data_IF_993611375580
#
_entry.id   IF_993611375580
#
_cell.length_a   1.000
_cell.length_b   1.000
_cell.length_c   1.000
_cell.angle_alpha   90.00
_cell.angle_beta   90.00
_cell.angle_gamma   90.00
#
_symmetry.space_group_name_H-M   'P 1'
#
loop_
_entity.id
_entity.type
_entity.pdbx_description
1 polymer ?
#
# COMPACT_ATOMS: atom_id res chain seq x y z
N UNK A 1 -10.22 -14.13 -59.69
CA UNK A 1 -9.17 -13.30 -60.55
C UNK A 1 -8.54 -12.13 -59.50
N UNK A 2 -6.95 -12.20 -59.51
CA UNK A 2 -6.20 -11.86 -58.95
C UNK A 2 -5.80 -11.09 -60.70
N UNK A 3 -5.06 -10.21 -60.38
CA UNK A 3 -3.45 -9.69 -59.49
C UNK A 3 -2.83 -8.14 -59.92
N UNK A 4 -2.09 -7.70 -58.95
CA UNK A 4 -0.91 -6.71 -59.11
C UNK A 4 -1.29 -5.30 -58.99
N UNK A 5 -0.76 -4.55 -58.28
CA UNK A 5 0.95 -4.27 -57.99
C UNK A 5 1.20 -3.79 -56.75
N UNK A 6 1.98 -4.62 -55.73
CA UNK A 6 3.39 -4.25 -55.45
C UNK A 6 3.76 -2.45 -55.09
N UNK A 7 4.10 -2.01 -54.06
CA UNK A 7 4.57 -1.14 -53.82
C UNK A 7 5.80 -1.30 -52.08
N UNK A 8 6.87 -1.66 -51.96
CA UNK A 8 7.65 -1.39 -51.21
C UNK A 8 8.71 -0.71 -50.44
N UNK A 9 8.52 -0.21 -49.57
CA UNK A 9 9.72 0.21 -48.68
C UNK A 9 9.96 -0.33 -47.37
N UNK A 10 11.28 -1.32 -47.33
CA UNK A 10 11.35 -1.37 -46.57
C UNK A 10 12.35 -0.42 -45.96
N UNK A 11 12.60 0.12 -44.38
CA UNK A 11 13.40 1.07 -44.14
C UNK A 11 14.11 -0.07 -43.06
N UNK A 12 15.27 -0.44 -43.44
CA UNK A 12 16.05 -1.19 -42.39
C UNK A 12 16.53 0.53 -41.44
N UNK A 13 16.33 0.22 -40.33
CA UNK A 13 17.22 1.52 -39.72
C UNK A 13 18.38 0.21 -39.31
N UNK A 14 19.63 0.82 -39.81
CA UNK A 14 21.37 0.10 -39.81
C UNK A 14 21.57 0.27 -38.14
N UNK A 15 21.23 -0.49 -37.32
CA UNK A 15 22.01 -0.70 -36.09
C UNK A 15 23.68 -0.02 -36.37
N UNK A 16 24.18 0.65 -36.59
CA UNK A 16 25.69 0.87 -36.53
C UNK A 16 26.30 0.39 -34.93
N UNK A 17 27.50 -0.36 -35.36
CA UNK A 17 28.05 -0.74 -34.06
C UNK A 17 29.06 0.54 -33.59
N UNK A 18 29.21 0.37 -32.48
CA UNK A 18 30.79 0.40 -31.48
C UNK A 18 31.03 1.60 -30.89
N UNK A 19 30.49 1.49 -29.14
CA UNK A 19 31.12 2.03 -28.30
C UNK A 19 31.33 1.11 -27.04
N UNK A 20 32.51 0.37 -26.87
CA UNK A 20 32.72 -0.32 -25.69
C UNK A 20 31.92 0.30 -24.39
N UNK A 21 30.72 -0.08 -23.98
CA UNK A 21 30.60 0.16 -22.71
C UNK A 21 30.67 -1.30 -21.39
N UNK A 22 32.35 -0.97 -21.17
CA UNK A 22 32.65 -2.56 -20.00
C UNK A 22 31.92 -2.73 -19.21
N UNK A 23 30.95 -4.08 -18.99
CA UNK A 23 30.57 -4.58 -18.04
C UNK A 23 31.24 -4.40 -16.89
N UNK A 24 31.10 -3.50 -15.96
CA UNK A 24 31.79 -3.66 -14.58
C UNK A 24 30.73 -4.17 -13.48
N UNK A 25 30.48 -5.67 -14.17
CA UNK A 25 30.56 -6.40 -12.71
C UNK A 25 31.08 -5.67 -11.79
N UNK A 26 30.85 -5.21 -10.58
CA UNK A 26 31.36 -5.84 -9.14
C UNK A 26 30.25 -4.89 -8.20
N UNK A 27 30.18 -5.84 -7.50
CA UNK A 27 28.86 -5.76 -6.69
C UNK A 27 29.43 -5.00 -5.42
N UNK A 28 28.51 -4.05 -5.19
CA UNK A 28 28.99 -3.22 -3.67
C UNK A 28 27.54 -3.27 -2.93
N UNK A 29 27.58 -4.68 -2.36
CA UNK A 29 26.72 -4.72 -1.38
C UNK A 29 27.22 -3.93 0.00
N UNK A 30 26.73 -2.91 0.11
CA UNK A 30 26.83 -1.86 1.25
C UNK A 30 25.89 -2.36 2.43
N UNK A 31 26.25 -3.49 3.08
CA UNK A 31 26.04 -3.94 4.16
C UNK A 31 26.62 -3.00 4.93
N UNK A 32 25.38 -2.25 5.60
CA UNK A 32 25.74 -1.46 6.64
C UNK A 32 25.80 -2.42 7.93
N UNK A 33 26.90 -2.57 8.82
CA UNK A 33 27.37 -2.95 9.75
C UNK A 33 26.61 -2.18 10.99
N UNK A 34 25.10 -2.88 11.50
CA UNK A 34 25.20 -2.06 13.00
C UNK A 34 25.83 -3.13 13.87
N UNK A 35 26.00 -1.82 15.01
CA UNK A 35 27.26 -2.44 16.15
C UNK A 35 26.04 -2.85 16.58
N UNK A 36 26.88 -4.10 17.58
CA UNK A 36 25.89 -5.17 18.64
C UNK A 36 25.56 -4.56 19.78
N UNK A 37 23.73 -5.00 19.66
CA UNK A 37 22.78 -4.65 21.13
C UNK A 37 23.89 -5.24 22.81
N UNK A 38 24.73 -4.64 23.29
CA UNK A 38 25.01 -4.90 24.92
C UNK A 38 24.16 -4.76 25.44
N UNK A 39 23.11 -5.48 26.22
CA UNK A 39 22.43 -5.48 27.10
C UNK A 39 22.90 -4.88 28.17
N UNK A 40 22.11 -3.56 29.38
CA UNK A 40 22.21 -3.33 30.12
C UNK A 40 20.77 -2.89 30.93
N UNK A 41 20.68 -3.29 31.67
CA UNK A 41 19.31 -2.85 32.83
C UNK A 41 19.59 -2.03 33.98
N UNK A 42 18.62 -1.41 34.28
CA UNK A 42 19.13 0.29 34.51
C UNK A 42 19.47 0.27 35.94
N UNK A 43 20.41 1.50 35.64
CA UNK A 43 20.90 2.59 36.87
C UNK A 43 20.06 3.65 37.00
N UNK A 44 19.34 4.19 37.59
CA UNK A 44 18.91 5.30 37.96
C UNK A 44 20.07 6.44 38.07
N UNK A 45 19.57 7.47 37.64
CA UNK A 45 20.46 8.72 37.41
C UNK A 45 19.87 10.22 36.76
N UNK A 46 19.83 10.86 37.61
CA UNK A 46 18.72 12.19 37.17
C UNK A 46 20.15 12.90 36.49
N UNK A 47 20.34 13.18 35.32
CA UNK A 47 20.59 14.52 35.21
C UNK A 47 19.71 15.36 34.27
N UNK A 48 19.68 16.52 34.52
CA UNK A 48 18.99 18.13 33.66
C UNK A 48 19.65 17.79 32.83
N UNK A 49 18.27 17.79 31.74
CA UNK A 49 18.39 19.49 30.90
C UNK A 49 17.34 20.06 30.69
N UNK A 50 17.46 20.63 31.70
CA UNK A 50 16.40 22.42 31.17
C UNK A 50 17.08 23.22 29.82
N UNK A 51 15.44 23.40 29.61
CA UNK A 51 14.93 24.79 28.80
C UNK A 51 15.39 24.11 27.19
N UNK A 52 14.48 23.43 26.56
CA UNK A 52 13.77 23.43 25.38
C UNK A 52 12.15 23.80 25.76
N UNK A 53 11.89 24.76 25.28
CA UNK A 53 10.27 24.91 25.43
C UNK A 53 9.07 24.03 26.09
N UNK A 54 8.82 23.75 26.75
CA UNK A 54 7.22 23.25 26.44
C UNK A 54 5.81 23.25 25.17
N UNK A 55 6.71 23.33 24.07
CA UNK A 55 5.79 23.84 22.94
C UNK A 55 4.98 22.52 23.24
N UNK A 56 3.28 22.72 23.07
CA UNK A 56 2.52 21.31 22.36
C UNK A 56 2.51 21.13 21.07
N UNK A 57 2.77 19.33 21.16
CA UNK A 57 3.14 19.14 19.62
C UNK A 57 2.02 19.56 18.84
N UNK A 58 2.87 19.71 17.55
CA UNK A 58 2.15 20.60 16.93
C UNK A 58 0.82 19.42 15.74
N UNK A 59 -0.14 19.58 15.91
CA UNK A 59 -1.52 18.45 15.42
C UNK A 59 -1.49 18.08 13.83
N UNK A 60 -0.40 18.82 13.32
CA UNK A 60 -0.37 18.38 11.78
C UNK A 60 0.89 18.16 11.31
N UNK A 61 1.85 17.38 12.23
CA UNK A 61 3.19 16.93 12.42
C UNK A 61 2.63 15.10 11.83
N UNK A 62 3.57 14.98 10.99
CA UNK A 62 3.72 13.43 10.54
C UNK A 62 5.16 12.89 10.35
N UNK A 63 5.76 13.41 11.03
CA UNK A 63 7.40 13.00 11.07
C UNK A 63 7.74 11.89 11.57
N UNK A 64 6.61 11.80 12.56
CA UNK A 64 7.50 10.53 13.46
C UNK A 64 6.39 9.24 12.83
N UNK A 65 7.27 8.27 12.90
CA UNK A 65 6.99 6.82 11.98
C UNK A 65 6.72 6.10 13.04
N UNK A 66 5.09 6.01 13.23
CA UNK A 66 4.41 5.00 14.00
C UNK A 66 4.31 3.52 13.89
N UNK A 67 5.53 2.76 14.94
CA UNK A 67 5.57 1.39 14.98
C UNK A 67 3.80 0.67 14.65
N UNK A 68 3.70 -0.72 14.25
CA UNK A 68 2.44 -1.43 13.72
C UNK A 68 1.59 -1.58 15.01
N UNK A 69 2.28 -1.56 15.83
CA UNK A 69 2.17 -2.87 17.26
C UNK A 69 1.19 -1.44 18.24
N UNK A 70 1.55 -0.58 17.58
CA UNK A 70 0.69 0.79 18.01
C UNK A 70 -0.38 1.44 17.77
N UNK A 71 -0.64 0.71 16.88
CA UNK A 71 -1.98 0.84 15.75
C UNK A 71 -2.54 0.07 15.65
N UNK A 72 -2.40 -1.47 16.43
CA UNK A 72 -3.19 -2.23 16.51
C UNK A 72 -3.51 -2.11 17.94
N UNK A 73 -2.49 -2.07 19.41
CA UNK A 73 -3.07 -1.09 20.52
C UNK A 73 -3.90 -0.53 20.57
N UNK A 74 -3.87 0.91 19.75
CA UNK A 74 -4.63 1.81 19.27
C UNK A 74 -6.43 1.34 19.15
N UNK A 75 -6.41 0.22 18.26
CA UNK A 75 -7.87 0.09 18.00
C UNK A 75 -8.63 -0.57 18.74
N UNK A 76 -7.44 -1.03 19.44
CA UNK A 76 -8.56 -2.40 21.48
C UNK A 76 -8.41 -0.89 22.26
N UNK A 77 -7.92 0.22 22.01
CA UNK A 77 -7.91 1.22 22.82
C UNK A 77 -9.45 2.06 22.82
N UNK A 78 -9.86 2.34 24.82
CA UNK A 78 -11.21 2.85 24.48
C UNK A 78 -10.98 4.18 23.66
N UNK A 79 -9.54 5.10 23.63
CA UNK A 79 -10.46 6.09 22.81
C UNK A 79 -10.83 5.92 21.34
N UNK A 80 -10.14 4.90 20.85
CA UNK A 80 -10.86 4.31 19.48
C UNK A 80 -12.25 4.25 19.47
N UNK A 81 -12.86 3.56 20.33
CA UNK A 81 -14.64 3.22 20.35
C UNK A 81 -14.98 4.49 20.79
N UNK A 82 -14.34 5.53 21.71
CA UNK A 82 -15.23 6.81 21.90
C UNK A 82 -15.00 7.59 20.34
N UNK A 83 -14.24 7.51 19.95
CA UNK A 83 -14.00 8.43 18.60
C UNK A 83 -14.78 8.14 17.38
N UNK A 84 -14.57 6.59 17.45
CA UNK A 84 -15.33 5.81 16.05
C UNK A 84 -16.60 5.32 16.16
N UNK A 85 -16.44 4.49 16.90
CA UNK A 85 -17.85 3.70 17.86
C UNK A 85 -17.59 2.43 17.13
N UNK A 86 -18.63 1.87 16.61
CA UNK A 86 -19.08 0.06 16.31
C UNK A 86 -18.79 0.81 14.46
N UNK A 87 -19.26 2.42 13.54
CA UNK A 87 -18.84 2.12 12.65
C UNK A 87 -17.50 2.23 11.90
N UNK A 88 -16.89 2.17 10.38
CA UNK A 88 -15.88 2.72 9.82
C UNK A 88 -15.57 3.64 10.11
N UNK A 89 -14.05 3.86 10.13
CA UNK A 89 -13.23 5.20 10.43
C UNK A 89 -13.74 5.91 9.44
N UNK A 90 -14.10 5.56 8.00
CA UNK A 90 -14.62 6.75 7.22
C UNK A 90 -16.17 7.30 6.90
N UNK A 91 -16.98 6.42 7.97
CA UNK A 91 -18.12 6.86 8.13
C UNK A 91 -18.62 8.45 7.77
N UNK A 92 -17.88 8.50 8.97
CA UNK A 92 -18.42 10.23 9.49
C UNK A 92 -17.26 11.28 8.25
N UNK A 93 -16.47 10.94 7.66
CA UNK A 93 -15.28 11.61 6.70
C UNK A 93 -16.56 12.50 5.55
N UNK A 94 -16.36 13.45 5.50
CA UNK A 94 -17.33 14.00 4.14
C UNK A 94 -16.03 14.99 3.29
N UNK A 95 -15.65 14.66 2.24
CA UNK A 95 -15.33 15.34 1.41
C UNK A 95 -15.71 16.61 0.90
N UNK A 96 -14.94 17.81 0.94
CA UNK A 96 -15.77 19.16 0.59
C UNK A 96 -14.93 18.89 -1.09
N UNK A 97 -16.37 19.62 -2.23
CA UNK A 97 -15.91 19.51 -3.27
C UNK A 97 -17.03 20.78 -4.37
N UNK A 98 -16.68 21.07 -4.98
CA UNK A 98 -17.79 22.34 -5.90
C UNK A 98 -18.41 21.08 -6.45
N UNK A 99 -20.04 21.51 -6.64
CA UNK A 99 -20.93 21.31 -7.52
C UNK A 99 -21.73 19.94 -6.62
N UNK A 100 -22.71 19.30 -7.26
CA UNK A 100 -23.47 17.98 -6.83
C UNK A 100 -22.36 17.14 -6.95
N UNK A 101 -21.52 16.78 -8.07
CA UNK A 101 -21.02 15.54 -8.18
C UNK A 101 -19.14 15.52 -8.04
N UNK A 102 -18.72 14.84 -7.03
CA UNK A 102 -17.79 14.51 -6.79
C UNK A 102 -16.67 14.67 -7.59
N UNK A 103 -15.46 14.98 -7.93
CA UNK A 103 -14.23 14.52 -8.53
C UNK A 103 -14.04 13.00 -8.97
N UNK A 104 -13.65 12.66 -10.28
CA UNK A 104 -13.86 11.02 -10.26
C UNK A 104 -12.75 10.70 -9.21
N UNK A 105 -11.73 11.47 -9.67
CA UNK A 105 -10.76 11.15 -8.59
C UNK A 105 -10.02 12.28 -7.48
N UNK A 106 -9.90 11.47 -5.89
CA UNK A 106 -9.32 12.03 -4.98
C UNK A 106 -7.51 12.82 -5.89
N UNK A 107 -7.69 13.84 -4.30
CA UNK A 107 -6.36 14.30 -4.39
C UNK A 107 -5.33 13.36 -4.36
N UNK A 108 -3.89 13.60 -4.84
CA UNK A 108 -2.91 12.93 -4.76
C UNK A 108 -1.96 12.58 -3.26
N UNK A 109 -2.33 13.08 -2.20
CA UNK A 109 -1.38 13.13 -1.14
C UNK A 109 -2.19 14.35 -0.42
N UNK A 110 -2.18 14.08 1.09
CA UNK A 110 -2.86 14.88 2.11
C UNK A 110 -1.52 15.69 2.70
N UNK A 111 -0.25 14.46 2.68
CA UNK A 111 1.06 15.01 3.69
C UNK A 111 1.70 15.23 2.91
N UNK A 112 2.32 16.12 2.48
CA UNK A 112 3.54 16.93 2.23
C UNK A 112 4.36 17.38 3.21
N UNK A 113 6.12 16.77 2.68
CA UNK A 113 7.31 17.13 3.78
C UNK A 113 7.09 16.76 5.18
N UNK A 114 6.20 15.54 5.55
CA UNK A 114 5.97 15.34 6.60
C UNK A 114 5.07 16.40 7.25
N UNK A 115 4.02 17.06 7.05
CA UNK A 115 2.80 17.76 7.47
C UNK A 115 2.01 17.97 6.54
N UNK A 116 0.61 18.14 7.49
CA UNK A 116 -0.60 17.91 7.09
C UNK A 116 -0.71 19.26 5.94
N UNK A 117 -0.55 19.47 4.54
CA UNK A 117 -0.70 20.72 3.99
C UNK A 117 -2.30 20.59 3.55
N UNK A 118 -3.54 19.69 3.78
CA UNK A 118 -5.16 19.94 3.57
C UNK A 118 -5.39 20.41 4.49
N UNK A 119 -6.50 21.17 4.78
CA UNK A 119 -7.37 21.82 5.70
C UNK A 119 -8.12 20.62 6.40
N UNK A 120 -8.87 19.82 5.23
CA UNK A 120 -9.62 18.52 5.43
C UNK A 120 -9.06 17.47 5.20
N UNK A 121 -8.56 16.83 5.54
CA UNK A 121 -7.46 15.61 5.77
C UNK A 121 -8.00 14.48 5.42
N UNK A 122 -7.87 13.37 4.88
CA UNK A 122 -8.22 12.04 4.87
C UNK A 122 -8.42 11.34 6.04
N UNK A 123 -9.06 9.99 6.05
CA UNK A 123 -9.77 9.55 7.66
C UNK A 123 -8.38 8.69 8.11
N UNK A 124 -7.30 8.04 7.29
CA UNK A 124 -6.19 7.94 7.69
C UNK A 124 -5.13 8.93 7.73
N UNK A 125 -5.54 9.91 7.33
CA UNK A 125 -4.43 10.94 7.55
C UNK A 125 -4.29 11.81 8.46
N UNK A 126 -5.71 12.16 9.05
CA UNK A 126 -6.40 12.64 9.98
C UNK A 126 -5.59 12.24 11.57
N UNK A 127 -5.41 10.83 11.64
CA UNK A 127 -5.14 10.47 12.30
C UNK A 127 -3.89 9.45 12.39
N UNK A 128 -3.22 10.15 13.16
CA UNK A 128 -1.60 9.34 13.13
C UNK A 128 -1.50 8.02 13.05
N UNK A 129 -2.28 7.59 14.21
CA UNK A 129 -2.12 6.18 14.89
C UNK A 129 -2.53 4.72 14.16
N UNK A 130 -3.83 5.37 12.57
CA UNK A 130 -4.22 4.87 11.82
C UNK A 130 -2.68 4.45 10.78
N UNK A 131 -2.41 3.28 11.21
CA UNK A 131 -1.23 2.88 10.33
C UNK A 131 -1.90 1.84 8.86
N UNK A 132 -1.47 1.86 8.07
CA UNK A 132 -1.73 0.76 6.79
C UNK A 132 -0.86 -0.13 6.59
N UNK A 133 -0.77 -1.18 7.58
CA UNK A 133 0.01 -2.44 7.48
C UNK A 133 -0.82 -3.97 7.13
N UNK A 134 -0.12 -4.73 6.59
CA UNK A 134 -0.85 -6.14 6.33
C UNK A 134 -1.05 -6.54 7.28
N UNK A 135 0.10 -6.67 8.84
CA UNK A 135 -0.46 -7.02 10.14
C UNK A 135 -1.71 -6.42 10.31
N UNK A 136 -2.35 -5.50 10.75
CA UNK A 136 -2.98 -4.97 11.01
C UNK A 136 -4.36 -4.86 9.86
N UNK A 137 -5.06 -6.24 10.22
CA UNK A 137 -6.17 -6.79 9.77
C UNK A 137 -7.42 -6.38 10.04
N UNK A 138 -7.52 -5.90 11.67
CA UNK A 138 -9.06 -4.95 11.78
C UNK A 138 -9.04 -3.68 11.75
N UNK A 139 -8.16 -2.68 10.76
CA UNK A 139 -8.14 -2.02 10.01
C UNK A 139 -8.30 -2.29 8.62
N UNK A 140 -7.65 -3.10 7.92
CA UNK A 140 -7.52 -3.41 6.59
C UNK A 140 -9.22 -4.23 6.15
N UNK A 141 -9.84 -4.93 7.64
CA UNK A 141 -11.17 -4.99 6.90
C UNK A 141 -12.20 -4.10 6.90
N UNK A 142 -11.83 -2.98 7.68
CA UNK A 142 -13.25 -2.18 7.13
C UNK A 142 -12.70 -1.26 6.16
N UNK A 143 -11.84 -1.13 5.08
CA UNK A 143 -12.16 -0.89 3.65
C UNK A 143 -12.33 -2.29 2.77
N UNK A 144 -12.29 -3.15 2.93
CA UNK A 144 -12.38 -4.44 2.41
C UNK A 144 -14.31 -4.69 2.56
N UNK A 145 -14.98 -4.92 0.85
CA UNK A 145 -16.32 -5.17 0.66
C UNK A 145 -16.74 -6.56 1.61
N UNK A 146 -17.33 -6.62 2.37
CA UNK A 146 -17.72 -8.03 3.25
C UNK A 146 -18.31 -9.12 1.81
N UNK A 147 -19.06 -8.34 1.20
CA UNK A 147 -19.84 -9.47 0.43
C UNK A 147 -18.95 -9.34 -0.89
N UNK A 148 -17.99 -8.89 -1.87
CA UNK A 148 -17.03 -8.81 -2.95
C UNK A 148 -15.73 -8.82 -2.52
N UNK A 149 -15.27 -9.20 -1.31
CA UNK A 149 -13.90 -9.44 -0.97
C UNK A 149 -12.91 -8.24 -1.50
N UNK A 150 -13.64 -7.03 -2.73
CA UNK A 150 -12.62 -5.99 -3.13
C UNK A 150 -12.87 -4.66 -2.08
N UNK A 151 -11.48 -4.24 -2.85
CA UNK A 151 -10.78 -3.02 -1.42
C UNK A 151 -11.88 -1.85 -2.19
N UNK A 152 -12.31 -0.94 -1.53
CA UNK A 152 -13.51 0.24 -1.63
C UNK A 152 -12.33 0.91 -1.80
N UNK A 153 -13.04 1.29 -3.66
CA UNK A 153 -12.48 2.57 -3.84
C UNK A 153 -12.82 3.90 -3.30
N UNK A 154 -11.29 4.83 -3.33
CA UNK A 154 -11.39 6.05 -2.89
C UNK A 154 -12.60 6.85 -2.86
N UNK A 155 -13.65 6.66 -3.81
CA UNK A 155 -14.91 7.65 -3.99
C UNK A 155 -15.45 7.33 -3.06
N UNK A 156 -15.53 5.79 -2.46
CA UNK A 156 -16.85 5.47 -1.51
C UNK A 156 -15.59 6.04 0.05
N UNK A 157 -14.41 5.98 0.14
CA UNK A 157 -13.80 5.92 1.48
C UNK A 157 -13.13 7.31 1.89
N UNK A 158 -13.03 7.77 0.70
CA UNK A 158 -12.74 9.28 0.60
C UNK A 158 -10.84 9.72 0.71
N UNK A 159 -10.36 8.61 0.88
CA UNK A 159 -9.14 7.76 0.71
C UNK A 159 -8.26 9.10 -0.03
N UNK A 160 -6.98 9.64 0.23
CA UNK A 160 -6.18 10.22 -0.53
C UNK A 160 -5.28 9.44 -1.36
N UNK A 161 -4.84 9.41 -3.38
CA UNK A 161 -4.58 8.33 -3.76
C UNK A 161 -3.78 7.93 -3.37
N UNK A 162 -2.09 8.22 -2.77
CA UNK A 162 -1.67 8.04 -2.13
C UNK A 162 -1.67 6.99 -1.06
N UNK A 163 -2.58 7.09 0.08
CA UNK A 163 -2.98 6.32 1.00
C UNK A 163 -3.83 5.11 0.37
N UNK A 164 -4.75 5.51 -0.57
CA UNK A 164 -5.43 4.06 -1.31
C UNK A 164 -4.45 3.29 -2.01
N UNK A 165 -3.06 3.75 -2.56
CA UNK A 165 -2.18 2.55 -3.14
C UNK A 165 -1.49 1.93 -1.96
N UNK A 166 -1.42 2.57 -0.65
CA UNK A 166 -0.40 1.87 0.48
C UNK A 166 -1.71 0.95 0.93
N UNK A 167 -2.65 1.06 0.99
CA UNK A 167 -3.87 0.39 1.33
C UNK A 167 -4.31 -0.79 0.31
N UNK A 168 -3.87 -0.56 -0.63
CA UNK A 168 -3.93 -1.92 -2.00
C UNK A 168 -2.86 -2.76 -1.87
N UNK A 169 -1.63 -2.53 -1.15
CA UNK A 169 -0.67 -2.91 -1.44
C UNK A 169 -0.86 -4.09 0.07
N UNK A 170 -0.83 -3.00 1.11
CA UNK A 170 -1.21 -3.97 2.30
C UNK A 170 -1.84 -4.95 2.37
N UNK A 171 -3.22 -4.94 2.01
CA UNK A 171 -4.11 -5.60 1.47
C UNK A 171 -3.66 -6.87 0.64
N UNK A 172 -2.67 -6.76 -0.42
CA UNK A 172 -2.09 -7.65 -1.58
C UNK A 172 -1.14 -8.14 -0.26
N UNK A 173 -0.43 -7.96 0.33
CA UNK A 173 0.40 -8.54 0.96
C UNK A 173 -0.17 -9.39 2.12
N UNK A 174 -1.51 -8.95 3.06
CA UNK A 174 -2.42 -9.37 3.77
C UNK A 174 -3.06 -11.15 3.43
N UNK A 175 -3.37 -11.01 1.85
CA UNK A 175 -3.76 -11.84 0.91
C UNK A 175 -2.51 -13.35 1.09
N UNK A 176 -1.31 -12.64 0.44
CA UNK A 176 0.08 -13.40 0.42
C UNK A 176 0.15 -14.42 1.33
N UNK A 177 0.16 -13.60 2.39
CA UNK A 177 0.56 -14.16 4.01
C UNK A 177 -0.54 -14.94 4.82
N UNK A 178 -1.74 -15.07 3.89
CA UNK A 178 -3.06 -15.43 4.42
C UNK A 178 -3.74 -15.45 5.58
N UNK A 179 -3.75 -13.86 5.93
CA UNK A 179 -3.98 -12.91 7.25
C UNK A 179 -5.51 -12.27 6.93
N UNK A 180 -5.64 -12.27 5.58
CA UNK A 180 -6.88 -11.98 5.03
C UNK A 180 -7.66 -12.76 4.02
N UNK A 181 -8.63 -13.78 4.19
CA UNK A 181 -9.16 -14.72 3.73
C UNK A 181 -9.95 -14.22 2.29
N UNK A 182 -9.75 -14.68 1.19
CA UNK A 182 -10.47 -14.06 -0.40
C UNK A 182 -10.81 -15.51 -0.78
N UNK A 183 -11.85 -14.58 -2.03
CA UNK A 183 -12.31 -16.17 -2.98
C UNK A 183 -11.04 -16.35 -4.09
N UNK A 184 -10.57 -17.56 -4.15
CA UNK A 184 -9.71 -18.31 -5.50
C UNK A 184 -10.66 -18.63 -6.03
N UNK A 185 -10.57 -18.62 -7.39
CA UNK A 185 -11.22 -19.34 -8.53
C UNK A 185 -10.81 -20.56 -8.81
N UNK A 186 -11.30 -21.93 -8.84
CA UNK A 186 -10.52 -23.16 -8.79
C UNK A 186 -10.29 -23.06 -10.84
N UNK A 187 -9.10 -23.66 -10.94
CA UNK A 187 -8.79 -23.70 -12.48
C UNK A 187 -8.51 -25.42 -13.10
N UNK A 188 -9.76 -25.31 -13.74
CA UNK A 188 -9.64 -26.86 -13.96
C UNK A 188 -8.80 -26.89 -15.64
N UNK A 189 -8.60 -27.96 -15.59
CA UNK A 189 -7.22 -28.73 -16.21
C UNK A 189 -7.57 -29.72 -17.10
N UNK A 190 -7.54 -29.97 -18.58
CA UNK A 190 -7.70 -31.05 -19.52
C UNK A 190 -6.42 -32.09 -19.37
N UNK A 191 -6.39 -33.07 -18.64
CA UNK A 191 -5.39 -33.67 -18.41
C UNK A 191 -5.01 -35.28 -19.47
N UNK A 192 -5.79 -34.45 -20.67
CA UNK A 192 -5.76 -35.34 -22.03
C UNK A 192 -4.75 -34.93 -22.88
N UNK A 193 -4.75 -33.38 -22.44
CA UNK A 193 -3.50 -32.73 -23.47
C UNK A 193 -2.05 -33.55 -23.16
N UNK A 194 -1.88 -33.59 -21.59
CA UNK A 194 -0.97 -34.08 -21.35
C UNK A 194 -0.51 -35.50 -21.18
N UNK A 195 -1.41 -36.52 -21.05
CA UNK A 195 -1.20 -38.24 -20.94
C UNK A 195 -1.90 -38.26 -22.82
N UNK A 196 -1.59 -37.56 -23.79
CA UNK A 196 -2.52 -37.90 -24.90
C UNK A 196 -3.80 -38.73 -24.69
N UNK A 197 -4.56 -38.96 -25.55
CA UNK A 197 -5.74 -39.88 -25.62
C UNK A 197 -5.63 -41.05 -25.73
N UNK A 198 -5.94 -41.77 -25.30
CA UNK A 198 -6.17 -42.90 -25.07
C UNK A 198 -6.44 -43.40 -26.18
N UNK A 199 -5.95 -44.43 -27.12
CA UNK A 199 -6.17 -44.64 -28.41
C UNK A 199 -7.29 -46.21 -28.32
N UNK A 200 -8.62 -46.07 -28.43
CA UNK A 200 -9.52 -46.84 -28.34
C UNK A 200 -9.59 -47.88 -29.32
N UNK A 201 -8.74 -49.11 -28.40
CA UNK A 201 -8.75 -50.41 -29.66
C UNK A 201 -10.32 -50.47 -30.04
N UNK A 202 -10.18 -50.34 -31.19
CA UNK A 202 -11.37 -51.08 -32.17
C UNK A 202 -11.49 -52.30 -31.90
N UNK A 203 -12.55 -52.64 -31.15
CA UNK A 203 -13.35 -53.95 -31.50
C UNK A 203 -13.82 -54.31 -32.35
#
# INVERSE_FOLDING_TARGET
>A
MLPLARGIYSSLAQITRNSRAALHTAGALRCKAEPAAETETPADGEENSENTANAAPDPKDRKNVIPVETSIRYLKSAAYKTTYGDEFVWTQYRRNHKGMYAPRKTRKTCIRQGRISTGNPCPICRDEYLVLDYRNTELLKQFISPYSGQVLSYSKTGLCQKSHLRLTVAVEQARDCGLITYDVPFREYDYSEYYGKKEESKQ
#
